data_IF_281213156263
#
_entry.id   IF_281213156263
#
_cell.length_a   1.000
_cell.length_b   1.000
_cell.length_c   1.000
_cell.angle_alpha   90.00
_cell.angle_beta   90.00
_cell.angle_gamma   90.00
#
_symmetry.space_group_name_H-M   'P 1'
#
loop_
_entity.id
_entity.type
_entity.pdbx_description
1 polymer ?
#
# COMPACT_ATOMS: atom_id res chain seq x y z
N UNK A 1 64.81 -14.83 27.67
CA UNK A 1 65.36 -14.15 27.09
C UNK A 1 64.86 -14.57 25.28
N UNK A 2 64.93 -13.24 24.58
CA UNK A 2 64.27 -13.97 22.81
C UNK A 2 65.32 -14.08 22.44
N UNK A 3 65.27 -14.90 20.94
CA UNK A 3 65.38 -14.70 20.41
C UNK A 3 64.64 -15.46 19.19
N UNK A 4 63.66 -14.84 18.26
CA UNK A 4 63.34 -15.00 16.94
C UNK A 4 63.88 -16.15 15.41
N UNK A 5 62.67 -16.60 14.95
CA UNK A 5 63.08 -16.19 13.77
C UNK A 5 61.97 -16.55 12.67
N UNK A 6 61.22 -15.99 11.85
CA UNK A 6 60.08 -15.17 11.14
C UNK A 6 60.57 -16.07 9.90
N UNK A 7 59.69 -17.20 8.78
CA UNK A 7 59.53 -16.85 8.02
C UNK A 7 58.18 -16.78 7.51
N UNK A 8 57.54 -16.02 7.00
CA UNK A 8 55.93 -16.20 6.33
C UNK A 8 55.98 -17.00 4.99
N UNK A 9 54.90 -18.21 4.83
CA UNK A 9 54.05 -18.18 3.52
C UNK A 9 52.74 -17.68 3.68
N UNK A 10 52.15 -16.87 2.96
CA UNK A 10 50.39 -16.66 3.12
C UNK A 10 50.18 -16.94 2.10
N UNK A 11 49.10 -17.78 2.12
CA UNK A 11 47.83 -18.06 1.20
C UNK A 11 46.47 -17.68 1.87
N UNK A 12 45.55 -16.72 1.31
CA UNK A 12 45.17 -15.77 1.64
C UNK A 12 43.68 -16.41 1.72
N UNK A 13 43.20 -16.71 2.03
CA UNK A 13 41.13 -16.36 2.98
C UNK A 13 40.90 -15.47 2.50
N UNK A 14 40.06 -15.27 1.29
CA UNK A 14 39.21 -13.78 1.16
C UNK A 14 38.08 -14.91 0.09
N UNK A 15 37.81 -15.59 0.65
CA UNK A 15 36.10 -15.54 0.09
C UNK A 15 35.50 -14.25 -0.05
N UNK A 16 35.79 -13.30 -0.65
CA UNK A 16 35.78 -12.16 -0.77
C UNK A 16 34.33 -12.60 -1.75
N UNK A 17 32.86 -12.73 -1.37
CA UNK A 17 31.81 -12.47 -2.22
C UNK A 17 31.03 -11.32 -1.55
N UNK A 18 31.81 -9.80 -2.07
CA UNK A 18 30.93 -8.59 -1.88
C UNK A 18 29.83 -8.76 -2.06
N UNK A 19 28.54 -9.49 -2.13
CA UNK A 19 27.24 -9.07 -2.68
C UNK A 19 27.18 -7.83 -1.64
N UNK A 20 27.32 -6.52 -2.60
CA UNK A 20 26.62 -5.33 -1.83
C UNK A 20 25.41 -5.40 -2.44
N UNK A 21 24.62 -5.62 -2.08
CA UNK A 21 23.43 -5.88 -2.12
C UNK A 21 22.64 -4.28 -1.46
N UNK A 22 23.56 -3.21 -1.42
CA UNK A 22 22.98 -1.97 -1.40
C UNK A 22 21.58 -1.83 -1.87
N UNK A 23 20.31 -2.80 -1.34
CA UNK A 23 19.26 -2.75 -1.28
C UNK A 23 19.09 -1.47 0.31
N UNK A 24 18.96 -0.27 -0.65
CA UNK A 24 18.42 0.52 0.51
C UNK A 24 16.98 0.12 1.04
N UNK A 25 17.23 -0.17 2.60
CA UNK A 25 16.22 -0.53 3.22
C UNK A 25 15.09 0.63 3.10
N UNK A 26 14.33 0.74 2.32
CA UNK A 26 13.19 1.70 2.31
C UNK A 26 12.62 0.93 3.36
N UNK A 27 12.28 1.72 4.05
CA UNK A 27 11.64 1.95 5.19
C UNK A 27 9.98 1.91 4.41
N UNK A 28 9.45 0.44 4.44
CA UNK A 28 8.39 0.10 4.09
C UNK A 28 7.00 0.76 4.49
N UNK A 29 6.50 1.59 3.98
CA UNK A 29 5.72 2.20 4.70
C UNK A 29 4.27 1.76 5.11
N UNK A 30 4.15 1.94 6.56
CA UNK A 30 2.93 0.56 7.24
C UNK A 30 1.47 1.56 6.71
N UNK A 31 1.19 1.50 5.49
CA UNK A 31 -0.18 2.38 5.15
C UNK A 31 -1.86 1.49 6.46
N UNK A 32 -2.34 1.94 6.20
CA UNK A 32 -3.57 1.17 6.90
C UNK A 32 -4.88 2.02 6.19
N UNK A 33 -5.74 1.49 5.29
CA UNK A 33 -6.50 2.02 4.92
C UNK A 33 -8.00 1.06 5.05
N UNK A 34 -8.78 1.59 5.76
CA UNK A 34 -10.33 1.19 5.83
C UNK A 34 -11.14 2.56 4.34
N UNK A 35 -12.37 1.86 4.49
CA UNK A 35 -13.26 2.32 3.56
C UNK A 35 -14.61 2.90 4.40
N UNK A 36 -14.80 3.99 4.23
CA UNK A 36 -16.15 4.59 4.39
C UNK A 36 -17.35 4.76 3.30
N UNK A 37 -18.50 3.86 3.36
CA UNK A 37 -19.63 4.22 2.30
C UNK A 37 -20.35 5.48 3.02
N UNK A 38 -20.40 6.24 2.41
CA UNK A 38 -20.67 7.65 2.64
C UNK A 38 -21.88 8.30 1.33
N UNK A 39 -22.55 7.13 0.84
CA UNK A 39 -23.88 6.83 0.03
C UNK A 39 -24.97 6.65 0.82
N UNK A 40 -26.51 6.65 0.03
CA UNK A 40 -27.16 5.99 0.98
C UNK A 40 -27.63 5.11 -0.04
N UNK A 41 -26.79 4.66 -0.61
CA UNK A 41 -26.48 2.94 -1.11
C UNK A 41 -25.83 2.45 -0.31
N UNK A 42 -26.19 0.78 -0.69
CA UNK A 42 -25.72 -0.20 -0.11
C UNK A 42 -24.84 -0.76 -1.04
N UNK A 43 -23.01 -0.84 -0.87
CA UNK A 43 -22.05 -0.94 -1.39
C UNK A 43 -22.14 -2.47 -1.22
N UNK A 44 -21.77 -3.51 -2.83
CA UNK A 44 -21.05 -5.11 -2.63
C UNK A 44 -19.99 -4.69 -3.42
N UNK A 45 -19.71 -5.74 -3.41
CA UNK A 45 -17.99 -6.74 -3.71
C UNK A 45 -17.01 -5.57 -4.57
N UNK A 46 -16.78 -4.72 -3.10
CA UNK A 46 -16.02 -3.73 -3.36
C UNK A 46 -14.63 -4.21 -3.17
N UNK A 47 -14.10 -3.99 -4.11
CA UNK A 47 -12.41 -3.94 -4.43
C UNK A 47 -11.56 -2.93 -4.28
N UNK A 48 -10.75 -2.50 -3.61
CA UNK A 48 -10.13 -1.63 -3.99
C UNK A 48 -7.98 -2.02 -4.28
N UNK A 49 -7.38 -1.51 -4.90
CA UNK A 49 -6.16 -2.29 -5.43
C UNK A 49 -6.16 -3.75 -5.90
N UNK A 50 -7.10 -3.87 -6.17
CA UNK A 50 -7.30 -5.84 -6.24
C UNK A 50 -7.74 -6.47 -4.87
N UNK A 51 -7.40 -5.61 -3.68
CA UNK A 51 -8.01 -5.92 -2.37
C UNK A 51 -9.84 -6.04 -2.11
N UNK A 52 -10.37 -7.20 -1.91
CA UNK A 52 -11.72 -7.51 -1.68
C UNK A 52 -11.72 -6.63 -0.02
N UNK A 53 -12.72 -6.05 0.03
CA UNK A 53 -13.26 -5.09 1.08
C UNK A 53 -15.02 -5.86 1.45
N UNK A 54 -15.29 -6.47 1.10
CA UNK A 54 -16.67 -6.96 1.10
C UNK A 54 -17.79 -5.72 0.82
N UNK A 55 -18.89 -5.97 1.69
CA UNK A 55 -20.12 -5.32 1.29
C UNK A 55 -19.81 -4.40 2.42
N UNK A 56 -20.87 -2.69 2.57
CA UNK A 56 -20.99 -2.03 2.92
C UNK A 56 -22.12 -1.40 3.05
N UNK A 57 -22.91 -1.49 3.88
CA UNK A 57 -24.40 -0.67 3.81
C UNK A 57 -24.08 1.09 4.08
N UNK A 58 -25.09 1.04 3.86
CA UNK A 58 -24.97 3.34 3.85
C UNK A 58 -24.19 3.88 5.14
N UNK A 59 -23.57 4.15 5.05
CA UNK A 59 -22.65 5.28 6.16
C UNK A 59 -21.77 4.34 7.04
N UNK A 60 -21.57 2.90 6.65
CA UNK A 60 -20.67 1.61 7.65
C UNK A 60 -19.33 2.14 7.07
N UNK A 61 -18.35 1.53 8.10
CA UNK A 61 -17.19 1.46 7.58
C UNK A 61 -16.30 0.14 7.63
N UNK A 62 -15.90 -0.42 6.87
CA UNK A 62 -15.01 -1.51 6.70
C UNK A 62 -13.82 -1.43 7.76
N UNK A 63 -12.98 -3.11 7.52
CA UNK A 63 -12.27 -2.75 8.55
C UNK A 63 -11.15 -2.83 7.76
N UNK A 64 -9.49 -2.44 8.40
CA UNK A 64 -8.97 -1.74 7.89
C UNK A 64 -7.48 -2.96 7.40
N UNK A 65 -7.15 -2.50 6.39
CA UNK A 65 -6.31 -3.11 5.52
C UNK A 65 -5.44 -2.54 5.52
N UNK A 66 -3.68 -3.50 5.35
CA UNK A 66 -2.51 -3.05 5.40
C UNK A 66 -1.94 -2.83 3.89
N UNK A 67 -1.15 -2.08 3.86
CA UNK A 67 -0.73 -1.79 2.25
C UNK A 67 0.87 -1.09 2.61
N UNK A 68 1.88 -1.72 1.77
CA UNK A 68 2.94 -0.78 1.97
C UNK A 68 3.40 0.13 0.88
N UNK A 69 2.48 0.63 0.05
CA UNK A 69 2.07 1.50 -0.82
C UNK A 69 1.32 2.02 -1.27
N UNK A 70 0.29 3.28 -1.04
CA UNK A 70 -1.24 3.33 -1.48
C UNK A 70 -0.75 5.64 -1.81
N UNK A 71 -2.06 6.08 -2.14
CA UNK A 71 -1.79 6.82 -2.69
C UNK A 71 -3.25 7.41 -2.13
N UNK A 72 -3.22 8.72 -2.82
CA UNK A 72 -4.86 9.80 -2.44
C UNK A 72 -6.07 9.12 -3.16
N UNK A 73 -6.00 8.56 -4.16
CA UNK A 73 -7.05 7.92 -4.60
C UNK A 73 -6.70 6.41 -5.24
N UNK A 74 -7.26 5.50 -5.64
CA UNK A 74 -7.03 3.82 -5.98
C UNK A 74 -8.23 3.38 -7.34
N UNK A 75 -7.78 2.72 -7.48
CA UNK A 75 -8.79 1.87 -8.32
C UNK A 75 -9.67 1.30 -7.57
N UNK A 76 -10.77 1.60 -8.18
CA UNK A 76 -12.48 0.99 -7.06
C UNK A 76 -13.40 0.63 -7.60
N UNK A 77 -13.28 -0.76 -7.47
CA UNK A 77 -14.34 -1.45 -8.22
C UNK A 77 -15.89 -2.04 -7.49
N UNK A 78 -16.84 -1.75 -7.47
CA UNK A 78 -18.05 -1.62 -6.43
C UNK A 78 -19.21 -2.45 -7.03
N UNK A 79 -20.38 -2.61 -6.56
CA UNK A 79 -21.37 -2.81 -7.34
C UNK A 79 -22.49 -1.84 -6.36
N UNK A 80 -23.72 -1.56 -6.70
CA UNK A 80 -24.85 -0.86 -6.18
C UNK A 80 -25.86 -0.94 -6.82
N UNK A 81 -27.03 -1.81 -5.74
CA UNK A 81 -28.29 -2.02 -6.69
C UNK A 81 -28.29 -2.44 -7.98
N UNK A 82 -27.46 -3.55 -8.48
CA UNK A 82 -27.35 -4.12 -9.54
C UNK A 82 -26.84 -3.67 -10.29
N UNK A 83 -25.93 -2.38 -10.53
CA UNK A 83 -25.15 -2.13 -11.36
C UNK A 83 -23.58 -2.34 -10.57
N UNK A 84 -22.30 -2.39 -11.73
CA UNK A 84 -20.91 -2.42 -11.15
C UNK A 84 -20.68 -1.31 -11.64
N UNK A 85 -19.80 -0.50 -10.50
CA UNK A 85 -19.10 1.10 -11.37
C UNK A 85 -17.35 0.81 -10.81
N UNK A 86 -17.13 1.43 -11.98
CA UNK A 86 -15.45 1.32 -11.50
C UNK A 86 -15.11 2.96 -11.60
N UNK A 87 -14.00 2.93 -10.51
CA UNK A 87 -12.91 4.53 -10.88
C UNK A 87 -11.81 3.64 -11.12
N UNK A 88 -11.10 4.40 -12.10
CA UNK A 88 -10.28 3.92 -12.65
C UNK A 88 -9.00 5.32 -12.65
N UNK A 89 -7.38 5.77 -11.72
CA UNK A 89 -6.68 6.56 -12.07
C UNK A 89 -5.99 6.23 -13.47
N UNK A 90 -5.59 7.46 -14.36
CA UNK A 90 -4.79 7.55 -15.57
C UNK A 90 -3.60 7.09 -15.27
N UNK A 91 -3.12 7.60 -14.21
CA UNK A 91 -2.06 7.09 -13.64
C UNK A 91 -1.59 7.55 -12.41
N UNK A 92 -0.62 7.59 -11.56
CA UNK A 92 -0.33 8.43 -10.46
C UNK A 92 1.14 9.09 -10.29
N UNK A 93 1.25 9.68 -11.51
CA UNK A 93 2.45 10.95 -12.21
C UNK A 93 2.28 11.49 -11.42
N UNK A 94 3.28 12.28 -10.16
CA UNK A 94 2.81 13.27 -9.79
C UNK A 94 2.68 13.00 -8.23
N UNK A 95 1.94 12.20 -7.99
CA UNK A 95 1.48 11.65 -6.61
C UNK A 95 3.08 11.30 -6.16
N UNK A 96 2.79 11.96 -4.14
CA UNK A 96 3.40 11.21 -3.63
C UNK A 96 2.83 9.98 -2.69
N UNK A 97 3.42 8.55 -2.45
CA UNK A 97 2.99 7.74 -1.74
C UNK A 97 2.20 8.57 0.04
N UNK A 98 1.10 7.86 0.48
CA UNK A 98 1.02 7.92 1.43
C UNK A 98 1.97 7.70 2.81
N UNK A 99 2.00 8.35 3.80
CA UNK A 99 3.14 8.21 4.85
C UNK A 99 2.38 7.02 5.96
N UNK A 100 3.33 6.67 6.38
CA UNK A 100 2.87 5.79 7.82
C UNK A 100 1.17 6.23 8.80
N UNK A 101 0.49 5.65 8.96
CA UNK A 101 -0.58 5.60 9.58
C UNK A 101 -1.92 5.00 8.70
N UNK A 102 -3.56 5.60 9.72
CA UNK A 102 -4.49 4.77 9.52
C UNK A 102 -4.90 6.22 8.24
N UNK A 103 -5.98 5.54 7.50
CA UNK A 103 -6.52 6.33 6.23
C UNK A 103 -7.69 5.72 5.96
N UNK A 104 -8.52 6.51 6.02
CA UNK A 104 -10.24 6.23 5.00
C UNK A 104 -10.35 6.83 4.36
N UNK A 105 -10.68 5.90 2.73
CA UNK A 105 -11.59 5.89 1.87
C UNK A 105 -12.48 6.61 1.88
N UNK A 106 -13.17 7.59 1.83
CA UNK A 106 -14.81 7.83 1.96
C UNK A 106 -15.44 7.59 0.96
N UNK A 107 -15.90 6.47 -0.14
CA UNK A 107 -16.87 6.42 -1.05
C UNK A 107 -17.73 6.79 -0.91
N UNK A 108 -18.10 7.68 -2.72
CA UNK A 108 -19.44 8.31 -2.72
C UNK A 108 -19.96 7.87 -4.26
N UNK A 109 -21.06 8.06 -4.29
CA UNK A 109 -21.33 8.13 -5.88
C UNK A 109 -22.36 9.25 -6.37
N UNK A 110 -21.40 9.80 -7.08
CA UNK A 110 -22.11 11.02 -7.06
C UNK A 110 -22.23 11.48 -9.44
N UNK A 111 -23.46 11.30 -9.57
CA UNK A 111 -24.02 10.97 -10.72
C UNK A 111 -23.53 10.13 -11.61
N UNK A 112 -23.22 8.66 -10.71
CA UNK A 112 -22.93 7.45 -11.38
C UNK A 112 -21.52 7.16 -11.68
N UNK A 113 -20.48 8.42 -11.25
CA UNK A 113 -19.60 8.31 -10.78
C UNK A 113 -18.89 7.84 -9.09
N UNK A 114 -17.72 6.84 -8.84
CA UNK A 114 -17.05 6.41 -7.75
C UNK A 114 -16.52 7.97 -7.34
N UNK A 115 -16.18 8.41 -6.20
CA UNK A 115 -15.29 8.95 -5.55
C UNK A 115 -14.50 8.56 -4.54
N UNK A 116 -13.63 8.65 -4.44
CA UNK A 116 -12.42 9.13 -3.45
C UNK A 116 -12.18 10.77 -2.86
N UNK A 117 -12.56 10.52 -1.03
CA UNK A 117 -12.05 11.41 -0.69
C UNK A 117 -10.91 10.80 0.20
N UNK A 118 -9.75 11.12 0.79
CA UNK A 118 -9.33 10.90 2.11
C UNK A 118 -8.90 11.23 2.65
N UNK A 119 -9.06 10.86 4.17
CA UNK A 119 -9.35 11.30 5.36
C UNK A 119 -7.87 10.71 6.18
N UNK A 120 -7.30 11.84 6.74
CA UNK A 120 -6.15 10.94 7.53
C UNK A 120 -6.85 10.94 8.80
N UNK A 121 -6.54 9.42 9.69
CA UNK A 121 -6.93 10.44 11.35
C UNK A 121 -5.77 9.80 11.80
#
# INVERSE_FOLDING_TARGET
MKKILILLFTVTLSLSCSNDDDSIQEEKAIVNIRLKNESDLNYKDIVVYNVDYGNLDSGEFSEYKVFEKAYRYANVKLSAQGTEYTLQPYDYVGEEPLKDGNYTYVLTLIDGNVNIELVKE
#
